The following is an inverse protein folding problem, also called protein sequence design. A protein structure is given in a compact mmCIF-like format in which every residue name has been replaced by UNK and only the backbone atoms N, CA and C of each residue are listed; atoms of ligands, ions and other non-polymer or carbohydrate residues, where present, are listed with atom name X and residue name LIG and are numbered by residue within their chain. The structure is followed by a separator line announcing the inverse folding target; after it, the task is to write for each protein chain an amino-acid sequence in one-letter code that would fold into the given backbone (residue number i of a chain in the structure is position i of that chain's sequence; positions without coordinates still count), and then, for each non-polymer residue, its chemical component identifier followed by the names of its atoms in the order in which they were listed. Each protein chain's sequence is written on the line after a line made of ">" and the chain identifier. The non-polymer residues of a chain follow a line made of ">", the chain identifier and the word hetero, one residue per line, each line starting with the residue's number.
data_IF_729568117120
#
_entry.id   IF_729568117120
#
_cell.length_a   1.000
_cell.length_b   1.000
_cell.length_c   1.000
_cell.angle_alpha   90.00
_cell.angle_beta   90.00
_cell.angle_gamma   90.00
#
_symmetry.space_group_name_H-M   'P 1'
#
loop_
_entity.id
_entity.type
_entity.pdbx_description
1 polymer ?
#
# COMPACT_ATOMS: atom_id res chain seq x y z
N UNK A 1 10.50 -0.88 11.56
CA UNK A 1 10.71 -1.79 10.63
C UNK A 1 11.96 -2.66 11.11
N UNK A 2 11.53 -3.92 9.87
CA UNK A 2 12.55 -5.52 10.08
C UNK A 2 12.75 -5.44 8.98
N UNK A 3 14.04 -6.21 9.08
CA UNK A 3 14.60 -6.70 8.12
C UNK A 3 13.51 -7.98 7.20
N UNK A 4 13.73 -8.28 5.77
CA UNK A 4 12.50 -8.99 5.42
C UNK A 4 12.35 -9.91 5.62
N UNK A 5 13.54 -10.51 5.98
CA UNK A 5 14.33 -12.00 6.09
C UNK A 5 13.53 -12.52 7.67
N UNK A 6 13.61 -11.41 8.64
CA UNK A 6 13.16 -11.38 9.85
C UNK A 6 11.66 -11.27 10.20
N UNK A 7 10.83 -10.88 9.05
CA UNK A 7 9.13 -10.63 8.90
C UNK A 7 9.36 -12.26 8.58
N UNK A 8 9.93 -13.00 7.56
CA UNK A 8 9.18 -14.69 7.13
C UNK A 8 9.43 -15.57 8.40
N UNK A 9 10.69 -15.38 9.05
CA UNK A 9 10.50 -15.84 10.37
C UNK A 9 9.35 -16.18 10.87
N UNK A 10 9.01 -14.94 11.49
CA UNK A 10 7.96 -14.13 12.98
C UNK A 10 6.73 -14.95 12.10
N UNK A 11 6.27 -15.17 10.54
CA UNK A 11 5.30 -15.28 9.99
C UNK A 11 6.00 -16.93 10.34
N UNK A 12 6.62 -17.56 9.96
CA UNK A 12 6.62 -18.81 9.97
C UNK A 12 6.35 -19.49 11.62
N UNK A 13 7.49 -18.57 12.38
CA UNK A 13 7.03 -18.91 13.78
C UNK A 13 5.22 -18.78 14.58
N UNK A 14 4.79 -18.28 13.63
CA UNK A 14 3.21 -17.91 14.40
C UNK A 14 3.41 -16.95 15.11
N UNK A 15 4.16 -15.83 15.20
CA UNK A 15 4.21 -14.94 15.86
C UNK A 15 2.91 -13.57 14.96
N UNK A 16 2.64 -13.88 13.24
CA UNK A 16 1.77 -12.87 12.84
C UNK A 16 0.31 -13.75 12.47
N UNK A 17 0.03 -14.59 13.56
CA UNK A 17 -0.86 -15.73 13.33
C UNK A 17 -1.70 -14.64 14.05
N UNK A 18 -2.36 -14.10 15.09
CA UNK A 18 -3.21 -13.35 15.51
C UNK A 18 -3.65 -12.61 15.19
N UNK A 19 -2.85 -11.79 14.05
CA UNK A 19 -2.91 -10.75 13.71
C UNK A 19 -3.44 -10.83 11.77
N UNK A 20 -3.02 -12.07 11.22
CA UNK A 20 -3.53 -12.40 10.49
C UNK A 20 -5.10 -12.78 10.49
N UNK A 21 -5.38 -13.76 11.15
CA UNK A 21 -6.57 -14.11 11.61
C UNK A 21 -7.57 -13.04 12.38
N UNK A 22 -7.22 -11.92 12.75
CA UNK A 22 -7.92 -11.08 13.32
C UNK A 22 -8.62 -9.95 11.46
N UNK A 23 -7.38 -9.93 10.90
CA UNK A 23 -7.45 -9.25 9.56
C UNK A 23 -8.31 -9.93 8.30
N UNK A 24 -7.88 -11.44 8.19
CA UNK A 24 -8.71 -12.43 6.77
C UNK A 24 -10.26 -13.36 7.60
N UNK A 25 -10.45 -13.13 9.32
CA UNK A 25 -11.99 -13.15 10.51
C UNK A 25 -11.86 -14.90 9.68
N UNK A 26 -11.27 -15.36 8.87
CA UNK A 26 -11.36 -17.03 8.68
C UNK A 26 -10.28 -17.39 8.85
N UNK A 27 -10.16 -18.53 10.14
CA UNK A 27 -9.09 -18.99 10.53
C UNK A 27 -8.21 -20.35 9.67
N UNK A 28 -9.40 -20.29 8.52
CA UNK A 28 -9.10 -21.70 7.77
C UNK A 28 -8.09 -20.68 6.48
N UNK A 29 -8.07 -19.98 6.61
CA UNK A 29 -6.95 -18.73 5.59
C UNK A 29 -5.92 -18.86 5.39
N UNK A 30 -5.45 -19.11 7.35
CA UNK A 30 -4.40 -18.40 7.89
C UNK A 30 -3.08 -19.26 7.19
N UNK A 31 -3.10 -20.36 6.92
CA UNK A 31 -1.95 -21.16 6.11
C UNK A 31 -1.35 -20.22 4.62
N UNK A 32 -2.70 -20.56 4.32
CA UNK A 32 -2.69 -19.88 2.44
C UNK A 32 -2.77 -17.67 2.52
N UNK A 33 -2.53 -16.92 3.46
CA UNK A 33 -2.44 -16.30 3.66
C UNK A 33 -0.57 -16.19 4.05
N UNK A 34 -0.31 -16.60 5.13
CA UNK A 34 1.13 -17.12 5.83
C UNK A 34 2.23 -17.00 4.68
N UNK A 35 1.59 -18.05 3.38
CA UNK A 35 2.31 -18.36 1.90
C UNK A 35 2.32 -16.91 1.18
N UNK A 36 1.41 -16.42 1.29
CA UNK A 36 0.61 -15.42 0.67
C UNK A 36 1.99 -13.93 0.72
N UNK A 37 1.81 -13.98 1.90
CA UNK A 37 2.96 -12.89 2.72
C UNK A 37 4.22 -12.92 2.13
N UNK A 38 4.51 -14.54 2.42
CA UNK A 38 6.12 -14.88 2.31
C UNK A 38 6.40 -14.64 1.19
N UNK A 39 5.77 -15.37 -0.02
CA UNK A 39 6.19 -14.93 -1.66
C UNK A 39 6.39 -13.95 -1.91
N UNK A 40 5.68 -12.95 -1.35
CA UNK A 40 5.65 -11.40 -1.90
C UNK A 40 7.04 -10.99 -0.64
N UNK A 41 6.95 -11.47 0.40
CA UNK A 41 8.54 -10.52 0.62
C UNK A 41 9.70 -11.37 0.04
N UNK A 42 9.62 -12.84 -0.22
CA UNK A 42 10.70 -13.71 -1.12
C UNK A 42 11.36 -12.62 -2.34
N UNK A 43 9.59 -12.35 -3.48
CA UNK A 43 9.75 -11.37 -4.61
C UNK A 43 10.20 -10.14 -4.54
N UNK A 44 9.97 -9.55 -3.36
CA UNK A 44 10.72 -8.66 -2.71
C UNK A 44 11.85 -8.45 -2.45
N UNK A 45 12.72 -9.20 -1.68
CA UNK A 45 14.18 -9.71 -1.61
C UNK A 45 15.10 -10.09 -2.92
N UNK A 46 14.29 -10.47 -3.79
CA UNK A 46 15.20 -11.29 -5.04
C UNK A 46 15.30 -9.77 -5.95
N UNK A 47 14.25 -8.75 -5.88
CA UNK A 47 14.39 -7.53 -6.54
C UNK A 47 15.36 -6.59 -5.96
N UNK A 48 15.38 -6.32 -4.28
CA UNK A 48 15.73 -5.13 -4.11
C UNK A 48 17.11 -5.68 -2.43
N UNK A 49 16.96 -6.84 -2.75
CA UNK A 49 17.59 -7.45 -1.27
C UNK A 49 16.88 -7.71 -0.13
N UNK A 50 17.50 -7.50 1.26
CA UNK A 50 17.46 -8.28 1.83
C UNK A 50 17.44 -6.43 2.98
N UNK A 51 16.60 -5.90 2.89
CA UNK A 51 16.33 -4.72 3.73
C UNK A 51 15.35 -4.09 4.67
N UNK A 52 14.92 -3.61 5.63
CA UNK A 52 14.30 -2.69 6.56
C UNK A 52 13.03 -2.49 5.78
N UNK A 53 11.96 -3.35 5.71
CA UNK A 53 10.30 -2.93 5.29
C UNK A 53 9.71 -3.04 6.04
N UNK A 54 8.11 -2.38 5.73
CA UNK A 54 6.68 -2.43 6.52
C UNK A 54 5.83 -3.10 5.37
N UNK A 55 4.87 -3.80 6.11
CA UNK A 55 4.26 -4.68 5.30
C UNK A 55 2.73 -4.11 4.99
N UNK A 56 2.38 -3.86 4.61
CA UNK A 56 0.42 -3.12 4.50
C UNK A 56 -0.44 -3.97 4.23
N UNK A 57 -1.46 -3.54 4.06
CA UNK A 57 -2.33 -4.58 3.72
C UNK A 57 -3.41 -3.36 3.47
N UNK A 58 -4.36 -3.53 2.10
CA UNK A 58 -5.29 -2.47 1.88
C UNK A 58 -6.06 -3.23 1.78
N UNK A 59 -7.74 -3.47 2.20
CA UNK A 59 -8.70 -4.21 2.09
C UNK A 59 -9.56 -3.73 0.45
N UNK A 60 -9.97 -4.77 -0.15
CA UNK A 60 -11.15 -4.35 -1.10
C UNK A 60 -12.81 -3.93 -0.37
N UNK A 61 -13.31 -3.13 -1.01
CA UNK A 61 -14.34 -3.22 -0.49
C UNK A 61 -15.86 -3.51 -1.22
N UNK A 62 -16.91 -3.70 -0.67
CA UNK A 62 -18.12 -4.12 -1.49
C UNK A 62 -19.08 -2.94 -1.01
N UNK A 63 -19.96 -2.57 -1.55
CA UNK A 63 -20.91 -1.84 -2.03
C UNK A 63 -22.09 -2.29 -1.31
N UNK A 64 -22.71 -2.08 -0.32
CA UNK A 64 -23.94 -3.37 -0.08
C UNK A 64 -25.30 -2.42 -0.26
N UNK A 65 -25.05 -0.98 -0.10
CA UNK A 65 -26.76 0.00 -0.70
C UNK A 65 -26.15 1.74 -1.08
N UNK A 66 -26.44 2.34 -2.08
CA UNK A 66 -25.99 3.79 -2.42
C UNK A 66 -25.86 3.83 -3.65
N UNK A 67 -25.78 2.39 -5.03
CA UNK A 67 -25.58 2.41 -5.91
C UNK A 67 -24.27 3.45 -6.66
N UNK A 68 -23.28 3.59 -5.54
CA UNK A 68 -22.39 4.30 -6.31
C UNK A 68 -22.53 5.90 -6.49
N UNK A 69 -23.59 6.89 -5.49
CA UNK A 69 -23.88 7.96 -5.61
C UNK A 69 -23.24 9.48 -4.83
N UNK A 70 -21.74 8.53 -4.07
CA UNK A 70 -21.72 9.28 -2.80
C UNK A 70 -20.96 10.56 -3.82
N UNK A 71 -20.05 10.34 -4.78
CA UNK A 71 -19.89 12.04 -5.72
C UNK A 71 -21.09 12.86 -6.02
N UNK A 72 -22.46 12.52 -5.94
CA UNK A 72 -23.60 12.91 -5.91
C UNK A 72 -24.19 13.67 -4.89
N UNK A 73 -23.07 13.98 -3.58
CA UNK A 73 -23.86 13.85 -2.00
C UNK A 73 -24.91 12.55 -1.85
N UNK A 74 -25.12 11.48 -2.42
CA UNK A 74 -25.78 10.43 -1.98
C UNK A 74 -24.99 9.73 -1.01
N UNK A 75 -26.01 9.01 -0.33
CA UNK A 75 -26.09 8.32 1.09
C UNK A 75 -25.48 6.78 0.38
N UNK A 76 -24.28 6.30 0.81
CA UNK A 76 -23.74 4.72 0.33
C UNK A 76 -23.33 4.36 1.71
N UNK A 77 -23.80 2.85 1.60
CA UNK A 77 -23.27 1.76 2.99
C UNK A 77 -22.10 0.88 2.00
N UNK A 78 -20.99 0.64 2.48
CA UNK A 78 -19.71 -0.45 2.03
C UNK A 78 -19.25 -0.48 2.93
N UNK A 79 -18.71 -1.75 3.01
CA UNK A 79 -18.15 -3.08 4.09
C UNK A 79 -16.47 -3.21 3.05
N UNK A 80 -15.57 -3.23 4.11
CA UNK A 80 -14.99 -3.96 3.46
C UNK A 80 -14.82 -5.49 3.30
N UNK A 81 -14.01 -6.00 2.66
CA UNK A 81 -14.05 -7.44 2.41
C UNK A 81 -12.33 -7.76 2.82
N UNK A 82 -12.62 -9.65 3.19
CA UNK A 82 -11.10 -9.86 2.93
C UNK A 82 -10.34 -10.13 1.79
N UNK A 83 -10.48 -9.64 0.76
CA UNK A 83 -9.83 -9.64 -0.53
C UNK A 83 -9.20 -8.32 -0.69
N UNK A 84 -7.72 -8.28 -0.42
CA UNK A 84 -7.00 -7.14 -0.36
C UNK A 84 -5.94 -6.84 -1.14
N UNK A 85 -5.20 -5.62 -1.41
CA UNK A 85 -3.59 -5.93 -1.84
C UNK A 85 -2.38 -5.40 -0.92
N UNK A 86 -1.32 -6.20 -0.85
CA UNK A 86 -0.67 -6.24 -0.02
C UNK A 86 0.78 -5.50 -0.28
N UNK A 87 1.10 -4.84 0.36
CA UNK A 87 2.17 -4.04 -0.67
C UNK A 87 3.75 -4.04 0.70
N UNK A 88 4.79 -4.45 -0.25
CA UNK A 88 6.13 -4.62 0.43
C UNK A 88 6.45 -3.45 0.72
N UNK A 89 7.13 -2.52 1.70
CA UNK A 89 7.75 -1.15 1.55
C UNK A 89 8.66 -1.18 1.98
N UNK A 90 9.98 -0.26 1.46
CA UNK A 90 11.21 0.03 1.89
C UNK A 90 11.45 1.46 1.77
N UNK A 91 12.29 2.17 2.39
CA UNK A 91 12.13 3.39 2.12
C UNK A 91 13.34 3.29 0.83
N UNK A 92 13.21 4.90 0.19
CA UNK A 92 14.01 5.24 -1.25
C UNK A 92 14.17 7.03 -1.08
N UNK A 93 15.14 7.01 -1.40
CA UNK A 93 15.60 8.75 -1.68
C UNK A 93 15.03 9.14 -2.83
N UNK A 94 14.70 10.32 -3.00
CA UNK A 94 14.75 10.90 -4.59
C UNK A 94 13.22 10.72 -5.26
N UNK A 95 12.78 8.80 -5.15
CA UNK A 95 11.79 8.53 -5.82
C UNK A 95 10.88 7.96 -5.42
N UNK A 96 10.06 7.42 -6.18
CA UNK A 96 9.21 6.34 -5.32
C UNK A 96 9.21 5.58 -6.66
N UNK A 97 9.55 4.16 -6.73
CA UNK A 97 9.53 2.83 -7.50
C UNK A 97 8.67 2.16 -7.10
N UNK A 98 7.28 1.65 -7.60
CA UNK A 98 6.36 0.50 -7.64
C UNK A 98 6.21 -0.58 -8.62
N UNK A 99 6.40 -1.44 -8.27
CA UNK A 99 6.09 -2.64 -9.26
C UNK A 99 4.73 -3.66 -8.77
N UNK A 100 4.31 -3.47 -9.47
CA UNK A 100 2.91 -3.91 -9.09
C UNK A 100 2.36 -5.75 -9.80
N UNK A 101 2.66 -6.66 -9.60
CA UNK A 101 3.19 -8.19 -10.58
C UNK A 101 3.53 -8.14 -12.10
N UNK A 102 2.73 -8.07 -13.00
CA UNK A 102 3.41 -7.75 -14.57
C UNK A 102 3.38 -6.15 -14.69
N UNK A 103 3.09 -5.20 -14.08
CA UNK A 103 3.04 -3.67 -14.12
C UNK A 103 4.29 -3.08 -13.70
N UNK A 104 5.19 -2.58 -14.74
CA UNK A 104 6.55 -2.22 -13.83
C UNK A 104 6.40 -0.45 -14.26
N UNK A 105 5.70 0.13 -13.48
CA UNK A 105 5.54 1.13 -13.35
C UNK A 105 6.63 2.52 -13.28
N UNK A 106 6.85 3.61 -14.26
CA UNK A 106 7.82 4.39 -14.23
C UNK A 106 8.43 5.10 -12.93
N UNK A 107 9.48 5.30 -12.77
CA UNK A 107 9.54 6.14 -11.70
C UNK A 107 8.94 7.46 -10.94
N UNK A 108 8.31 7.72 -10.19
CA UNK A 108 7.92 9.00 -10.08
C UNK A 108 9.52 10.07 -8.93
N UNK A 109 9.83 11.01 -9.52
CA UNK A 109 10.77 11.44 -8.68
C UNK A 109 10.42 12.84 -8.20
N UNK A 110 10.72 12.78 -6.25
CA UNK A 110 9.86 13.35 -5.66
C UNK A 110 10.51 14.68 -5.76
N UNK A 111 11.05 15.24 -6.64
CA UNK A 111 11.70 17.06 -7.25
C UNK A 111 10.48 17.55 -8.00
N UNK A 112 9.79 16.51 -8.91
CA UNK A 112 9.70 16.92 -9.99
C UNK A 112 7.73 16.24 -9.98
N UNK A 113 7.26 17.20 -9.19
CA UNK A 113 5.56 16.80 -8.81
C UNK A 113 4.32 17.40 -9.57
N UNK A 114 5.02 18.15 -10.57
CA UNK A 114 4.13 19.27 -11.43
C UNK A 114 3.30 17.78 -12.12
N UNK A 115 1.73 18.31 -12.10
CA UNK A 115 0.93 17.85 -13.52
C UNK A 115 1.47 17.49 -14.58
N UNK A 116 1.64 16.62 -15.20
CA UNK A 116 2.16 16.23 -16.54
C UNK A 116 0.86 15.58 -17.48
N UNK A 117 0.66 16.33 -18.75
CA UNK A 117 -0.44 16.11 -19.16
C UNK A 117 -0.06 14.54 -20.02
N UNK A 118 1.24 13.76 -20.16
CA UNK A 118 0.77 12.51 -20.55
C UNK A 118 0.66 11.31 -19.44
N UNK A 119 0.65 11.79 -18.73
CA UNK A 119 0.47 10.57 -17.42
C UNK A 119 -1.39 11.07 -17.05
N UNK A 120 -2.25 11.61 -17.29
CA UNK A 120 -3.75 11.69 -17.32
C UNK A 120 -4.34 10.22 -17.28
N UNK A 121 -4.42 10.10 -16.27
CA UNK A 121 -5.45 8.07 -16.30
C UNK A 121 -4.43 7.29 -16.39
N UNK A 122 -2.87 7.73 -16.22
CA UNK A 122 -2.16 6.61 -15.32
C UNK A 122 -1.85 6.11 -13.81
N UNK A 123 -1.23 5.37 -13.82
CA UNK A 123 -1.02 5.30 -12.40
C UNK A 123 0.31 6.11 -11.64
N UNK A 124 0.65 6.39 -12.83
CA UNK A 124 1.89 7.64 -12.24
C UNK A 124 1.30 8.86 -12.20
N UNK A 125 0.34 9.25 -13.01
CA UNK A 125 -0.04 10.51 -12.98
C UNK A 125 -1.47 10.19 -11.46
N UNK A 126 -1.39 9.34 -10.91
CA UNK A 126 -2.21 8.95 -9.74
C UNK A 126 -1.43 9.17 -8.57
N UNK A 127 -0.04 8.63 -8.90
CA UNK A 127 1.23 8.51 -7.61
C UNK A 127 1.51 9.81 -7.60
N UNK A 128 1.85 10.52 -7.85
CA UNK A 128 2.37 12.35 -8.25
C UNK A 128 1.19 12.75 -8.02
N UNK A 129 0.07 12.82 -8.41
CA UNK A 129 -0.91 13.88 -7.40
C UNK A 129 -1.15 13.76 -6.04
N UNK A 130 -0.87 12.41 -5.95
CA UNK A 130 -1.01 11.86 -4.44
C UNK A 130 -0.01 12.59 -3.40
N UNK A 131 1.32 12.40 -3.92
CA UNK A 131 2.47 12.79 -3.16
C UNK A 131 2.59 14.68 -3.40
N UNK A 132 2.35 15.22 -4.55
CA UNK A 132 1.55 16.62 -4.27
C UNK A 132 1.29 17.05 -3.93
N UNK A 133 -0.18 16.29 -2.86
CA UNK A 133 -1.29 16.72 -2.14
C UNK A 133 -0.63 16.37 -0.53
N UNK A 134 0.38 15.53 -0.30
CA UNK A 134 0.85 15.06 0.77
C UNK A 134 2.00 16.14 0.88
N UNK A 135 3.27 16.67 0.06
CA UNK A 135 3.83 17.65 0.35
C UNK A 135 3.04 19.08 0.79
N UNK A 136 2.05 19.65 -0.01
CA UNK A 136 1.17 20.41 0.46
C UNK A 136 0.61 20.60 1.21
N UNK A 137 0.04 19.13 2.06
CA UNK A 137 -0.50 19.10 3.24
C UNK A 137 0.69 19.46 4.30
N UNK A 138 1.81 18.86 4.30
CA UNK A 138 3.04 19.18 5.32
C UNK A 138 3.20 20.12 5.19
N UNK A 139 3.71 20.75 4.40
CA UNK A 139 4.28 22.32 4.34
C UNK A 139 2.92 23.24 5.17
N UNK A 140 1.65 23.12 5.16
CA UNK A 140 0.55 23.88 5.74
C UNK A 140 0.91 23.55 7.41
N UNK A 141 1.38 22.56 7.84
CA UNK A 141 1.15 21.85 9.14
C UNK A 141 2.69 22.39 9.80
N UNK A 142 3.45 22.79 9.11
CA UNK A 142 5.13 22.96 9.48
C UNK A 142 4.70 24.76 9.99
N UNK A 143 4.08 25.35 8.55
CA UNK A 143 3.75 26.60 8.94
C UNK A 143 3.31 27.14 10.67
N UNK A 144 1.41 26.24 10.50
CA UNK A 144 0.90 26.49 11.64
C UNK A 144 1.89 26.23 13.03
N UNK A 145 3.15 25.88 13.46
CA UNK A 145 3.82 25.62 13.89
C UNK A 145 4.71 26.51 14.75
N UNK A 146 5.02 27.55 13.67
CA UNK A 146 5.86 28.87 14.02
C UNK A 146 5.26 29.74 14.06
N UNK A 147 3.69 29.96 14.03
CA UNK A 147 3.27 31.03 15.10
C UNK A 147 2.70 31.03 16.74
#
# INVERSE_FOLDING_TARGET
>A
MKLATQIIEDIRNGQADALLTDIYVDESLLDAQKERYIAAIEKFISLYGDKEVEVFSAPGRSEVSGNHTDHQHGEVLAAAINLDIIAITAPRYGEIKVLSDDYDLKAVALDDLDKKAEEEGTSEGLIRGTLARFKDCLLYTSDAADE
#
